data_IF_402313383497
#
_entry.id   IF_402313383497
#
_cell.length_a   1.000
_cell.length_b   1.000
_cell.length_c   1.000
_cell.angle_alpha   90.00
_cell.angle_beta   90.00
_cell.angle_gamma   90.00
#
_symmetry.space_group_name_H-M   'P 1'
#
loop_
_entity.id
_entity.type
_entity.pdbx_description
1 polymer ?
#
# COMPACT_ATOMS: atom_id res chain seq x y z
N UNK A 1 2.35 -15.27 -8.52
CA UNK A 1 0.94 -14.73 -7.99
C UNK A 1 1.15 -14.86 -6.20
N UNK A 2 1.77 -15.18 -5.83
CA UNK A 2 2.25 -15.46 -4.46
C UNK A 2 2.89 -14.19 -4.35
N UNK A 3 3.92 -13.34 -4.99
CA UNK A 3 4.20 -12.29 -4.69
C UNK A 3 3.32 -11.04 -4.76
N UNK A 4 2.54 -11.18 -5.83
CA UNK A 4 1.45 -10.35 -5.88
C UNK A 4 0.71 -10.17 -4.69
N UNK A 5 0.29 -11.41 -4.02
CA UNK A 5 -0.91 -11.42 -3.07
C UNK A 5 0.08 -10.55 -1.91
N UNK A 6 1.73 -11.11 -1.94
CA UNK A 6 2.10 -10.42 -0.85
C UNK A 6 2.34 -8.36 -0.79
N UNK A 7 2.89 -8.25 -2.16
CA UNK A 7 2.85 -6.53 -2.50
C UNK A 7 2.12 -6.48 -1.87
N UNK A 8 0.62 -6.39 -2.66
CA UNK A 8 -0.67 -6.08 -2.83
C UNK A 8 -1.54 -5.76 -0.46
N UNK A 9 -1.14 -6.66 -0.47
CA UNK A 9 -1.48 -6.79 1.05
C UNK A 9 -0.63 -5.95 1.80
N UNK A 10 0.75 -5.86 1.71
CA UNK A 10 1.67 -5.95 3.02
C UNK A 10 1.71 -4.12 2.49
N UNK A 11 1.42 -3.38 1.34
CA UNK A 11 1.48 -2.17 1.45
C UNK A 11 0.74 -1.73 1.18
N UNK A 12 -0.69 -2.05 1.13
CA UNK A 12 -2.09 -1.65 1.93
C UNK A 12 -1.79 -1.24 3.09
N UNK A 13 -1.67 -2.66 4.08
CA UNK A 13 -1.86 -2.78 5.13
C UNK A 13 -0.74 -1.36 5.72
N UNK A 14 0.84 -1.44 5.46
CA UNK A 14 2.05 -0.66 5.51
C UNK A 14 1.37 0.86 5.36
N UNK A 15 0.59 1.54 4.87
CA UNK A 15 0.15 2.45 4.48
C UNK A 15 -0.95 3.08 5.21
N UNK A 16 -1.55 1.83 5.46
CA UNK A 16 -2.71 2.65 6.87
C UNK A 16 -2.25 2.18 8.08
N UNK A 17 -1.12 1.91 8.48
CA UNK A 17 -0.44 1.60 9.58
C UNK A 17 0.24 3.20 9.39
N UNK A 18 0.65 3.44 8.67
CA UNK A 18 1.37 5.26 8.83
C UNK A 18 0.56 6.11 8.58
N UNK A 19 -0.74 5.94 8.18
CA UNK A 19 -1.67 7.18 8.18
C UNK A 19 -1.95 7.53 9.81
N UNK A 20 -2.35 6.02 10.36
CA UNK A 20 -3.13 6.41 11.85
C UNK A 20 -1.74 6.54 12.68
N UNK A 21 -0.66 6.08 12.48
CA UNK A 21 0.79 6.66 13.21
C UNK A 21 1.10 8.09 13.25
N UNK A 22 0.54 8.49 11.88
CA UNK A 22 0.49 10.12 11.60
C UNK A 22 -0.64 10.90 12.42
N UNK A 23 -1.46 10.00 12.57
CA UNK A 23 -3.20 10.57 13.37
C UNK A 23 -2.58 11.01 14.94
N UNK A 24 -1.86 9.59 15.55
CA UNK A 24 -1.52 9.51 16.93
C UNK A 24 -0.77 10.99 17.43
N UNK A 25 -0.03 11.23 16.70
CA UNK A 25 0.93 12.81 16.59
C UNK A 25 0.01 13.92 16.21
N UNK A 26 -0.99 13.95 16.10
CA UNK A 26 -2.18 15.04 16.09
C UNK A 26 -0.93 16.59 15.00
N UNK A 27 -1.11 17.34 15.54
CA UNK A 27 -0.60 18.56 14.65
C UNK A 27 0.91 18.34 14.83
N UNK A 28 1.58 17.54 15.39
CA UNK A 28 2.82 17.70 15.62
C UNK A 28 3.48 16.44 14.09
N UNK A 29 2.03 15.82 13.67
CA UNK A 29 2.33 14.85 13.07
C UNK A 29 2.25 14.89 11.59
N UNK A 30 1.81 17.04 11.48
CA UNK A 30 1.87 17.44 9.63
C UNK A 30 3.09 17.91 9.46
N UNK A 31 4.55 17.80 10.56
CA UNK A 31 5.51 18.41 10.65
C UNK A 31 6.62 17.35 10.27
N UNK A 32 7.76 17.54 9.36
CA UNK A 32 8.78 16.65 9.05
C UNK A 32 9.79 16.33 10.06
N UNK A 33 9.53 16.82 11.37
CA UNK A 33 9.83 16.28 12.28
C UNK A 33 9.83 14.92 12.77
N UNK A 34 8.78 14.39 12.74
CA UNK A 34 8.37 13.07 12.43
C UNK A 34 8.20 12.16 11.67
N UNK A 35 9.00 10.88 11.77
CA UNK A 35 8.48 9.96 10.27
C UNK A 35 7.50 9.79 10.05
N UNK A 36 6.26 9.57 10.97
CA UNK A 36 5.29 8.67 10.13
C UNK A 36 4.54 9.51 8.86
N UNK A 37 4.85 10.56 8.57
CA UNK A 37 4.09 11.48 7.56
C UNK A 37 4.91 11.55 6.49
N UNK A 38 6.33 11.24 6.80
CA UNK A 38 6.90 10.72 5.55
C UNK A 38 7.07 9.67 5.00
N UNK A 39 6.70 8.43 6.09
CA UNK A 39 6.51 7.34 5.32
C UNK A 39 5.38 6.76 4.75
N UNK A 40 4.51 7.45 5.05
CA UNK A 40 2.97 7.54 4.65
C UNK A 40 3.01 8.22 3.25
N UNK A 41 3.76 9.05 2.80
CA UNK A 41 4.42 10.12 1.24
C UNK A 41 4.58 9.00 0.93
N UNK A 42 5.98 8.33 1.14
CA UNK A 42 6.73 7.48 0.60
C UNK A 42 5.55 6.00 0.26
N UNK A 43 4.88 5.42 1.03
CA UNK A 43 3.68 4.32 1.02
C UNK A 43 3.04 4.87 -0.24
N UNK A 44 2.42 6.25 -0.72
CA UNK A 44 1.77 6.74 -1.95
C UNK A 44 2.54 6.13 -3.35
N UNK A 45 3.88 6.26 -3.23
CA UNK A 45 4.65 5.82 -4.17
C UNK A 45 4.89 4.35 -4.54
N UNK A 46 5.19 3.62 -3.49
CA UNK A 46 5.03 2.76 -3.21
C UNK A 46 3.59 1.53 -3.77
N UNK A 47 2.49 1.74 -3.45
CA UNK A 47 1.59 1.22 -3.71
C UNK A 47 0.93 1.76 -5.07
N UNK A 48 1.90 2.41 -5.99
CA UNK A 48 2.00 2.56 -7.47
C UNK A 48 2.41 1.63 -8.31
N UNK A 49 4.14 2.05 -7.73
CA UNK A 49 5.33 1.31 -8.22
C UNK A 49 5.06 -0.67 -8.35
N UNK A 50 5.91 -0.75 -9.52
CA UNK A 50 5.93 -1.96 -9.42
C UNK A 50 4.78 -3.37 -8.99
N UNK A 51 3.46 -2.49 -10.31
CA UNK A 51 2.00 -2.94 -10.40
C UNK A 51 1.10 -2.02 -8.88
N UNK A 52 -0.15 -1.63 -9.79
CA UNK A 52 -1.18 -0.88 -8.69
C UNK A 52 -1.47 -2.00 -7.84
N UNK A 53 -2.62 -1.76 -6.99
CA UNK A 53 -3.39 -2.65 -6.45
C UNK A 53 -4.38 -3.50 -7.06
N UNK A 54 -4.87 -2.94 -8.29
CA UNK A 54 -5.57 -2.99 -9.35
C UNK A 54 -5.25 -4.41 -9.90
N UNK A 55 -3.86 -3.96 -10.72
CA UNK A 55 -2.97 -5.17 -11.16
C UNK A 55 -2.80 -5.98 -10.60
N UNK A 56 -2.64 -6.38 -8.99
CA UNK A 56 -1.91 -7.20 -8.78
C UNK A 56 -3.52 -8.09 -8.03
N UNK A 57 -4.69 -7.58 -7.96
CA UNK A 57 -5.64 -8.20 -7.53
C UNK A 57 -6.08 -9.03 -9.22
N UNK A 58 -6.02 -8.52 -10.37
CA UNK A 58 -6.11 -9.07 -11.25
C UNK A 58 -5.37 -10.38 -11.82
N UNK A 59 -4.26 -9.99 -11.26
CA UNK A 59 -2.84 -10.79 -11.27
C UNK A 59 -3.99 -12.28 -10.38
N UNK A 60 -4.14 -12.28 -8.97
CA UNK A 60 -4.63 -13.15 -8.37
C UNK A 60 -5.74 -13.52 -8.65
N UNK A 61 -6.87 -12.95 -8.98
CA UNK A 61 -8.07 -13.48 -9.72
C UNK A 61 -8.11 -14.09 -10.30
N UNK A 62 -6.85 -13.71 -11.79
CA UNK A 62 -6.88 -14.74 -12.98
C UNK A 62 -5.90 -16.02 -12.28
N UNK A 63 -5.19 -16.31 -11.51
CA UNK A 63 -5.26 -17.81 -10.67
C UNK A 63 -6.18 -18.42 -9.99
N UNK A 64 -7.19 -17.28 -9.66
CA UNK A 64 -8.26 -18.44 -8.63
C UNK A 64 -9.22 -18.74 -9.08
N UNK A 65 -9.51 -17.54 -10.67
CA UNK A 65 -10.88 -18.04 -11.43
C UNK A 65 -10.47 -19.08 -12.95
N UNK A 66 -9.36 -18.59 -13.20
CA UNK A 66 -8.69 -19.22 -14.54
C UNK A 66 -9.25 -18.31 -15.49
N UNK A 67 -10.22 -16.82 -15.31
CA UNK A 67 -10.49 -16.58 -16.41
C UNK A 67 -9.40 -14.79 -16.49
N UNK A 68 -9.11 -14.58 -17.38
CA UNK A 68 -8.16 -13.48 -17.76
C UNK A 68 -9.35 -11.81 -17.76
N UNK A 69 -8.84 -11.16 -17.00
CA UNK A 69 -9.65 -9.56 -17.11
C UNK A 69 -8.86 -8.33 -17.17
N UNK A 70 -7.41 -8.58 -17.52
CA UNK A 70 -6.66 -7.49 -17.51
C UNK A 70 -7.37 -7.16 -19.06
#
# INVERSE_FOLDING_TARGET
TQVSLAKWNNVRMAIDIAREARELLGAAGITTEHSPIRHALNLESVITYEGTETVHQLVVGREVTGINAF
#
